data_IF_048140861227
#
_entry.id   IF_048140861227
#
_cell.length_a   1.000
_cell.length_b   1.000
_cell.length_c   1.000
_cell.angle_alpha   90.00
_cell.angle_beta   90.00
_cell.angle_gamma   90.00
#
_symmetry.space_group_name_H-M   'P 1'
#
loop_
_entity.id
_entity.type
_entity.pdbx_description
1 polymer ?
#
# COMPACT_ATOMS: atom_id res chain seq x y z
N UNK A 1 13.56 11.21 16.77
CA UNK A 1 14.73 12.30 16.42
C UNK A 1 15.25 12.72 17.95
N UNK A 2 16.00 12.95 18.40
CA UNK A 2 16.68 13.88 19.14
C UNK A 2 15.80 15.39 19.04
N UNK A 3 15.60 15.38 20.28
CA UNK A 3 15.46 16.99 20.93
C UNK A 3 16.63 18.01 19.98
N UNK A 4 17.54 17.71 20.65
CA UNK A 4 18.64 18.89 20.04
C UNK A 4 18.90 18.91 19.40
N UNK A 5 18.73 17.71 18.29
CA UNK A 5 18.92 17.90 16.64
C UNK A 5 17.25 18.06 16.03
N UNK A 6 16.95 18.09 16.61
CA UNK A 6 15.61 19.13 16.06
C UNK A 6 15.69 21.00 16.37
N UNK A 7 16.27 21.26 17.74
CA UNK A 7 16.19 22.14 17.23
C UNK A 7 17.42 23.14 16.70
N UNK A 8 18.72 22.18 16.49
CA UNK A 8 20.05 23.01 16.03
C UNK A 8 19.70 22.72 14.06
N UNK A 9 18.71 21.90 13.31
CA UNK A 9 18.99 21.70 12.35
C UNK A 9 17.65 20.59 12.32
N UNK A 10 16.27 21.37 12.35
CA UNK A 10 15.00 20.71 12.45
C UNK A 10 14.72 20.04 10.40
N UNK A 11 15.63 20.90 9.44
CA UNK A 11 15.44 20.38 8.37
C UNK A 11 16.42 19.38 7.54
N UNK A 12 17.14 19.21 8.50
CA UNK A 12 17.86 18.17 8.68
C UNK A 12 19.59 18.26 7.57
N UNK A 13 19.71 19.32 7.11
CA UNK A 13 20.59 19.87 6.42
C UNK A 13 22.46 19.42 6.59
N UNK A 14 22.19 19.03 7.70
CA UNK A 14 23.75 18.67 8.12
C UNK A 14 23.48 16.72 8.24
N UNK A 15 22.36 16.33 7.93
CA UNK A 15 22.14 14.31 7.55
C UNK A 15 22.15 13.79 8.64
N UNK A 16 21.77 14.67 9.74
CA UNK A 16 22.12 13.94 11.05
C UNK A 16 20.78 12.87 11.13
N UNK A 17 19.37 12.97 10.24
CA UNK A 17 18.86 12.24 9.89
C UNK A 17 17.99 12.01 8.72
N UNK A 18 17.37 10.88 8.71
CA UNK A 18 16.98 11.21 7.05
C UNK A 18 15.12 11.68 7.42
N UNK A 19 14.87 12.89 6.87
CA UNK A 19 12.91 13.70 6.95
C UNK A 19 12.40 12.58 6.06
N UNK A 20 11.34 12.00 6.98
CA UNK A 20 10.01 11.48 6.37
C UNK A 20 9.86 11.37 4.89
N UNK A 21 10.31 10.09 4.32
CA UNK A 21 9.02 10.35 2.92
C UNK A 21 8.22 9.61 2.60
N UNK A 22 7.30 10.10 2.14
CA UNK A 22 6.01 9.09 1.21
C UNK A 22 6.53 8.30 0.20
N UNK A 23 6.27 7.14 0.08
CA UNK A 23 6.67 6.06 -0.67
C UNK A 23 5.74 6.30 -2.23
N UNK A 24 6.54 6.07 -3.61
CA UNK A 24 5.89 6.07 -4.66
C UNK A 24 4.44 5.30 -4.55
N UNK A 25 3.26 4.94 -4.89
CA UNK A 25 2.21 4.46 -5.30
C UNK A 25 2.36 2.78 -6.00
N UNK A 26 2.94 3.00 -6.61
CA UNK A 26 4.19 1.70 -7.36
C UNK A 26 4.30 0.89 -6.24
N UNK A 27 5.45 1.76 -5.31
CA UNK A 27 5.66 0.60 -3.91
C UNK A 27 4.84 0.52 -2.66
N UNK A 28 3.42 1.76 -2.80
CA UNK A 28 2.72 1.07 -1.63
C UNK A 28 1.93 -0.52 -2.61
N UNK A 29 1.14 0.01 -3.46
CA UNK A 29 0.89 -1.11 -4.48
C UNK A 29 1.60 -2.80 -4.30
N UNK A 30 2.89 -2.90 -4.16
CA UNK A 30 3.69 -3.70 -4.62
C UNK A 30 3.75 -4.66 -3.19
N UNK A 31 3.57 -3.45 -2.15
CA UNK A 31 3.93 -3.78 -0.53
C UNK A 31 2.97 -4.55 -0.17
N UNK A 32 1.89 -4.03 -0.49
CA UNK A 32 0.39 -4.52 -0.01
C UNK A 32 0.50 -5.93 -0.61
N UNK A 33 0.44 -6.37 -2.15
CA UNK A 33 0.68 -7.65 -2.58
C UNK A 33 1.94 -8.48 -1.81
N UNK A 34 2.84 -8.06 -2.09
CA UNK A 34 3.90 -8.70 -1.19
C UNK A 34 3.61 -9.37 0.30
N UNK A 35 2.98 -7.89 1.15
CA UNK A 35 2.40 -8.30 2.20
C UNK A 35 1.63 -9.76 2.71
N UNK A 36 0.70 -9.73 1.53
CA UNK A 36 -0.75 -10.39 1.24
C UNK A 36 0.04 -11.51 0.88
N UNK A 37 1.17 -11.65 0.25
CA UNK A 37 1.66 -13.04 -0.60
C UNK A 37 1.17 -13.59 -1.64
N UNK A 38 0.47 -11.86 -2.36
CA UNK A 38 0.00 -12.39 -3.72
C UNK A 38 0.73 -11.57 -4.61
N UNK A 39 1.62 -10.93 -4.39
CA UNK A 39 2.83 -10.45 -5.40
C UNK A 39 3.31 -11.57 -6.70
N UNK A 40 3.24 -11.47 -7.63
CA UNK A 40 3.58 -12.47 -9.11
C UNK A 40 5.04 -12.04 -9.03
N UNK A 41 6.04 -12.22 -8.82
CA UNK A 41 7.38 -11.82 -8.93
C UNK A 41 8.13 -11.93 -10.50
N UNK A 42 7.16 -12.64 -11.18
CA UNK A 42 7.54 -13.16 -12.69
C UNK A 42 8.26 -11.76 -13.27
N UNK A 43 9.18 -12.02 -13.73
CA UNK A 43 9.75 -10.84 -14.70
C UNK A 43 9.67 -11.20 -16.30
N UNK A 44 9.33 -9.57 -16.88
CA UNK A 44 9.41 -9.71 -18.34
C UNK A 44 7.81 -10.42 -18.49
N UNK A 45 7.73 -10.28 -20.16
CA UNK A 45 6.46 -10.25 -20.89
C UNK A 45 5.38 -9.39 -20.49
N UNK A 46 3.95 -9.46 -21.39
CA UNK A 46 3.33 -9.14 -21.67
C UNK A 46 2.90 -8.07 -20.10
N UNK A 47 2.38 -6.78 -20.28
CA UNK A 47 2.23 -5.94 -19.15
C UNK A 47 0.47 -6.27 -18.82
N UNK A 48 -0.18 -6.20 -18.24
CA UNK A 48 -1.35 -6.56 -17.84
C UNK A 48 -2.37 -4.96 -17.85
N UNK A 49 -3.26 -5.06 -17.78
CA UNK A 49 -4.21 -4.12 -17.75
C UNK A 49 -5.23 -4.56 -16.97
N UNK A 50 -5.83 -2.97 -16.25
CA UNK A 50 -6.65 -2.54 -15.23
C UNK A 50 -7.91 -2.04 -16.05
N UNK A 51 -8.33 -1.56 -17.40
CA UNK A 51 -9.43 -1.36 -17.51
C UNK A 51 -9.24 -2.27 -18.97
N UNK A 52 -10.49 -2.29 -19.44
CA UNK A 52 -11.45 -2.77 -20.77
C UNK A 52 -11.30 -1.79 -21.88
N UNK A 53 -11.64 -2.42 -22.93
CA UNK A 53 -11.86 -1.56 -24.63
C UNK A 53 -13.12 -1.67 -25.01
N UNK A 54 -13.62 -0.77 -24.80
CA UNK A 54 -14.70 -0.36 -25.47
C UNK A 54 -15.16 -0.67 -26.90
N UNK A 55 -15.74 -1.14 -27.21
CA UNK A 55 -15.87 -1.36 -29.05
C UNK A 55 -16.53 -0.42 -29.69
N UNK A 56 -16.93 0.83 -29.25
CA UNK A 56 -17.16 1.98 -29.92
C UNK A 56 -16.27 3.19 -29.56
N UNK A 57 -16.18 3.57 -30.66
CA UNK A 57 -15.20 4.96 -30.63
C UNK A 57 -14.32 5.22 -29.73
N UNK A 58 -13.28 4.68 -29.67
CA UNK A 58 -12.31 5.46 -28.71
C UNK A 58 -12.09 5.51 -27.48
N UNK A 59 -13.31 4.90 -26.85
CA UNK A 59 -13.35 5.59 -25.11
C UNK A 59 -13.24 4.15 -24.34
N UNK A 60 -12.11 3.68 -23.60
CA UNK A 60 -11.32 3.14 -22.28
C UNK A 60 -12.53 3.19 -21.30
N UNK A 61 -12.95 2.13 -20.99
CA UNK A 61 -13.61 1.87 -19.79
C UNK A 61 -12.65 1.64 -19.02
N UNK A 62 -12.64 2.33 -17.66
CA UNK A 62 -12.23 1.89 -16.40
C UNK A 62 -12.95 1.12 -15.72
N UNK A 63 -12.48 -0.16 -16.29
CA UNK A 63 -12.81 -1.37 -15.23
C UNK A 63 -12.14 -2.11 -14.14
N UNK A 64 -12.17 -1.52 -13.01
CA UNK A 64 -10.97 -1.97 -11.98
C UNK A 64 -11.00 -3.23 -11.70
N UNK A 65 -10.44 -3.85 -12.44
CA UNK A 65 -9.86 -4.97 -12.74
C UNK A 65 -8.67 -5.72 -11.45
N UNK A 66 -8.82 -6.02 -10.86
CA UNK A 66 -7.80 -5.74 -9.43
C UNK A 66 -7.38 -7.88 -9.39
N UNK A 67 -8.13 -8.42 -10.30
CA UNK A 67 -8.01 -9.74 -9.91
C UNK A 67 -6.78 -10.50 -10.08
N UNK A 68 -6.28 -11.78 -9.97
CA UNK A 68 -5.07 -12.24 -9.69
C UNK A 68 -4.18 -12.55 -11.13
N UNK A 69 -4.81 -11.81 -12.45
CA UNK A 69 -3.88 -11.75 -13.14
C UNK A 69 -2.95 -10.18 -13.21
N UNK A 70 -3.54 -8.96 -12.38
CA UNK A 70 -2.81 -8.34 -12.27
C UNK A 70 -1.79 -8.17 -10.91
N UNK A 71 -1.97 -8.96 -10.46
CA UNK A 71 -0.99 -9.50 -9.19
C UNK A 71 0.33 -9.37 -9.41
N UNK A 72 0.77 -8.67 -10.41
CA UNK A 72 1.95 -8.42 -10.59
C UNK A 72 2.91 -7.23 -10.44
N UNK A 73 4.10 -7.06 -10.55
CA UNK A 73 4.58 -5.65 -10.16
C UNK A 73 4.08 -4.42 -11.04
N UNK A 74 3.72 -3.35 -10.21
CA UNK A 74 3.03 -2.03 -10.81
C UNK A 74 4.09 -1.75 -12.42
N UNK A 75 5.59 -1.90 -12.33
CA UNK A 75 6.24 -1.56 -13.24
C UNK A 75 5.32 -2.24 -14.93
N UNK A 76 4.46 -3.22 -14.51
CA UNK A 76 4.01 -4.04 -15.62
C UNK A 76 2.76 -3.56 -15.90
N UNK A 77 1.86 -2.65 -15.24
CA UNK A 77 0.77 -2.20 -15.40
C UNK A 77 0.91 -1.36 -16.83
N UNK A 78 -0.07 -1.54 -17.59
CA UNK A 78 -0.34 -0.66 -18.96
C UNK A 78 -1.06 0.46 -18.49
N UNK A 79 -0.77 1.59 -18.68
CA UNK A 79 -0.67 2.48 -19.14
C UNK A 79 -1.48 3.57 -20.15
N UNK A 80 -2.22 4.07 -20.02
CA UNK A 80 -3.47 4.30 -20.66
C UNK A 80 -3.53 6.06 -20.96
N UNK A 81 -3.31 6.99 -21.54
CA UNK A 81 -3.30 8.48 -21.35
C UNK A 81 -4.44 8.92 -21.15
N UNK A 82 -5.34 8.67 -21.02
CA UNK A 82 -6.89 8.72 -20.86
C UNK A 82 -7.61 8.15 -19.89
N UNK A 83 -7.07 7.59 -19.35
CA UNK A 83 -7.68 6.42 -17.85
C UNK A 83 -6.60 6.65 -16.87
N UNK A 84 -7.31 6.49 -15.31
CA UNK A 84 -6.99 7.15 -14.81
C UNK A 84 -6.68 5.70 -13.67
N UNK A 85 -5.85 5.48 -13.12
CA UNK A 85 -6.25 4.25 -12.43
C UNK A 85 -6.18 5.35 -10.59
N UNK A 86 -7.80 5.03 -10.12
CA UNK A 86 -8.61 5.86 -9.16
C UNK A 86 -7.71 5.85 -7.99
N UNK A 87 -7.57 4.27 -7.59
CA UNK A 87 -6.89 4.36 -6.97
C UNK A 87 -5.35 5.26 -6.49
N UNK A 88 -4.36 4.88 -7.15
CA UNK A 88 -3.16 5.44 -7.23
C UNK A 88 -3.04 6.76 -7.57
N UNK A 89 -3.98 6.99 -8.39
CA UNK A 89 -3.66 8.37 -9.08
C UNK A 89 -3.48 9.68 -7.37
N UNK A 90 -4.50 9.03 -6.22
CA UNK A 90 -4.38 10.31 -5.45
C UNK A 90 -3.04 9.95 -4.79
N UNK A 91 -2.38 9.21 -5.19
CA UNK A 91 -0.97 8.67 -4.66
C UNK A 91 0.13 9.27 -5.59
N UNK A 92 0.23 10.63 -6.50
CA UNK A 92 0.97 11.77 -7.32
C UNK A 92 1.75 10.36 -8.45
N UNK A 93 0.64 9.30 -8.81
CA UNK A 93 1.27 8.53 -9.81
C UNK A 93 0.87 9.44 -11.06
N UNK A 94 1.90 9.52 -11.82
CA UNK A 94 2.54 10.48 -12.49
C UNK A 94 1.38 9.70 -14.21
N UNK A 95 0.80 11.17 -14.68
CA UNK A 95 -0.07 11.19 -15.63
C UNK A 95 0.81 11.04 -16.82
N UNK A 96 0.45 10.18 -17.95
CA UNK A 96 1.47 9.67 -18.60
C UNK A 96 1.15 11.11 -20.27
N UNK A 97 -0.02 11.68 -19.70
CA UNK A 97 -0.14 12.67 -21.03
C UNK A 97 0.54 14.11 -20.95
N UNK A 98 1.82 14.74 -20.25
CA UNK A 98 2.52 15.39 -19.59
C UNK A 98 3.56 15.17 -19.52
N UNK A 99 4.57 15.63 -20.09
CA UNK A 99 6.36 15.74 -19.48
C UNK A 99 6.41 15.78 -18.05
N UNK A 100 7.22 15.63 -17.13
CA UNK A 100 7.40 16.19 -15.33
C UNK A 100 8.91 15.96 -15.19
N UNK A 101 9.69 16.84 -14.98
CA UNK A 101 11.01 16.64 -14.91
C UNK A 101 11.08 15.92 -13.46
N UNK A 102 9.94 16.34 -12.33
CA UNK A 102 9.69 16.02 -10.99
C UNK A 102 8.85 15.38 -10.81
N UNK A 103 7.99 13.98 -9.79
CA UNK A 103 7.18 13.52 -9.61
C UNK A 103 6.66 14.45 -8.26
N UNK A 104 5.59 15.11 -8.54
CA UNK A 104 4.95 15.74 -7.05
C UNK A 104 4.93 15.08 -5.82
N UNK A 105 4.93 15.22 -4.39
CA UNK A 105 4.92 14.50 -3.81
C UNK A 105 3.69 15.54 -2.76
N UNK A 106 2.88 14.52 -2.57
CA UNK A 106 1.78 15.40 -1.40
C UNK A 106 0.96 14.74 -0.77
N UNK A 107 0.29 15.13 0.59
CA UNK A 107 -0.10 14.30 1.99
C UNK A 107 -1.66 14.86 1.80
N UNK A 108 -2.70 13.85 1.40
CA UNK A 108 -3.75 14.34 1.63
C UNK A 108 -5.06 13.31 1.57
N UNK A 109 -6.04 14.15 2.58
CA UNK A 109 -6.66 12.84 3.49
C UNK A 109 -7.18 11.56 2.25
N UNK A 110 -7.74 11.93 0.60
CA UNK A 110 -8.09 11.75 0.01
C UNK A 110 -6.98 9.98 -0.05
N UNK A 111 -5.57 9.90 0.11
CA UNK A 111 -4.91 8.73 -0.24
C UNK A 111 -5.35 7.90 1.30
N UNK A 112 -5.62 8.07 2.34
CA UNK A 112 -6.10 7.77 3.96
C UNK A 112 -7.20 7.47 3.27
N UNK A 113 -8.36 8.03 2.57
CA UNK A 113 -9.53 7.32 2.34
C UNK A 113 -9.33 5.96 1.01
N UNK A 114 -8.72 6.49 0.31
CA UNK A 114 -7.98 5.16 -0.69
C UNK A 114 -7.59 4.15 -0.23
N UNK A 115 -6.81 3.95 0.92
CA UNK A 115 -5.97 2.75 1.63
C UNK A 115 -7.24 2.20 2.27
N UNK A 116 -8.31 3.49 2.99
CA UNK A 116 -9.23 2.41 3.91
C UNK A 116 -10.37 1.81 3.67
N UNK A 117 -10.80 2.37 1.63
CA UNK A 117 -12.23 1.90 1.20
C UNK A 117 -11.57 1.15 -0.45
N UNK A 118 -10.93 1.72 -0.91
CA UNK A 118 -10.37 0.62 -1.87
C UNK A 118 -11.14 -0.70 -2.45
N UNK A 119 -11.72 -1.36 -3.60
CA UNK A 119 -11.64 -2.94 -3.32
C UNK A 119 -10.36 -3.58 -3.14
N UNK A 120 -9.35 -2.92 -4.13
CA UNK A 120 -8.12 -3.48 -3.77
C UNK A 120 -7.69 -4.21 -2.52
N UNK A 121 -7.51 -2.69 -1.65
CA UNK A 121 -7.00 -3.19 -0.09
C UNK A 121 -7.66 -3.82 0.74
N UNK A 122 -9.42 -3.77 0.05
CA UNK A 122 -10.01 -4.45 1.55
C UNK A 122 -9.64 -6.12 1.22
N UNK A 123 -9.62 -6.34 -0.31
CA UNK A 123 -9.42 -7.92 -0.76
C UNK A 123 -8.45 -8.39 -0.63
N UNK A 124 -6.99 -7.37 -0.24
CA UNK A 124 -5.54 -7.77 0.14
C UNK A 124 -5.47 -7.72 1.44
N UNK A 125 -6.28 -7.55 2.33
CA UNK A 125 -6.15 -7.16 3.63
C UNK A 125 -7.21 -8.88 4.07
N UNK A 126 -7.97 -9.00 3.25
CA UNK A 126 -8.19 -10.47 3.81
C UNK A 126 -7.25 -11.82 3.65
N UNK A 127 -6.53 -11.29 2.17
CA UNK A 127 -5.62 -12.48 1.68
C UNK A 127 -4.33 -12.02 2.91
N UNK A 128 -3.83 -11.05 3.62
CA UNK A 128 -2.97 -10.97 4.37
C UNK A 128 -3.20 -11.53 6.06
N UNK A 129 -4.41 -11.49 6.31
CA UNK A 129 -5.06 -12.01 7.54
C UNK A 129 -5.62 -13.60 7.04
N UNK A 130 -5.54 -14.08 6.27
CA UNK A 130 -5.08 -15.72 6.12
C UNK A 130 -3.89 -16.15 5.98
N UNK A 131 -2.87 -14.85 5.34
CA UNK A 131 -1.52 -15.44 5.50
C UNK A 131 -0.84 -15.60 6.82
N UNK A 132 -1.77 -14.70 7.39
CA UNK A 132 -0.97 -14.46 9.36
C UNK A 132 -1.43 -15.73 9.77
N UNK A 133 -2.73 -16.16 9.80
CA UNK A 133 -3.35 -17.61 10.20
C UNK A 133 -2.48 -18.38 10.11
N UNK A 134 -1.81 -18.45 8.94
CA UNK A 134 -2.00 -20.26 8.37
C UNK A 134 -0.64 -20.63 8.95
N UNK A 135 0.08 -20.30 9.69
CA UNK A 135 1.61 -20.33 10.22
C UNK A 135 1.65 -20.36 11.87
N UNK A 136 -0.03 -20.20 12.89
CA UNK A 136 0.05 -19.44 13.75
C UNK A 136 -0.86 -20.92 14.68
N UNK A 137 -0.20 -21.02 15.85
CA UNK A 137 -1.17 -21.80 16.44
C UNK A 137 -2.39 -22.01 17.06
N UNK A 138 -2.59 -21.22 16.12
CA UNK A 138 -4.78 -20.53 17.16
C UNK A 138 -5.20 -19.87 17.56
N UNK A 139 -3.47 -19.02 17.82
CA UNK A 139 -3.79 -17.65 18.72
C UNK A 139 -3.78 -16.08 17.72
N UNK A 140 -5.16 -15.61 18.41
CA UNK A 140 -5.44 -14.22 17.65
C UNK A 140 -3.76 -13.59 17.80
N UNK A 141 -3.31 -13.61 18.90
CA UNK A 141 -1.84 -12.83 19.22
C UNK A 141 -1.09 -13.12 18.39
N UNK A 142 -0.07 -13.84 18.14
CA UNK A 142 0.33 -14.69 17.41
C UNK A 142 0.35 -14.03 15.16
N UNK A 143 -1.35 -13.82 15.28
CA UNK A 143 -1.58 -13.94 13.90
C UNK A 143 -1.37 -12.19 13.71
N UNK A 144 -1.59 -11.85 14.65
CA UNK A 144 -1.36 -9.93 14.74
C UNK A 144 0.15 -9.46 14.90
N UNK A 145 0.84 -10.13 15.28
CA UNK A 145 2.27 -10.20 15.52
C UNK A 145 3.10 -10.49 13.76
N UNK A 146 2.28 -11.46 13.34
CA UNK A 146 2.40 -11.81 12.02
C UNK A 146 1.98 -10.83 11.20
N UNK A 147 1.57 -9.92 11.01
CA UNK A 147 0.24 -8.80 10.46
C UNK A 147 1.61 -7.85 10.41
N UNK A 148 2.53 -7.41 11.94
CA UNK A 148 3.24 -5.82 11.83
C UNK A 148 4.30 -7.26 11.10
N UNK A 149 5.14 -7.76 11.40
CA UNK A 149 6.05 -8.52 10.62
C UNK A 149 6.07 -8.59 9.15
N UNK A 150 4.99 -8.75 8.56
CA UNK A 150 4.67 -8.82 7.53
C UNK A 150 4.83 -7.51 6.54
N UNK A 151 4.53 -6.44 7.50
CA UNK A 151 3.63 -4.88 6.43
C UNK A 151 5.53 -4.03 7.12
N UNK A 152 5.79 -4.80 8.67
CA UNK A 152 6.38 -3.32 8.71
C UNK A 152 7.66 -4.30 9.29
N UNK A 153 8.24 -5.59 9.65
CA UNK A 153 9.39 -6.43 9.93
C UNK A 153 9.55 -6.12 10.84
N UNK A 154 8.66 -5.36 11.94
CA UNK A 154 8.97 -5.83 13.41
C UNK A 154 8.19 -6.63 14.50
N UNK A 155 7.85 -6.66 15.02
CA UNK A 155 6.79 -6.86 16.01
C UNK A 155 6.14 -5.80 16.46
N UNK A 156 4.87 -5.98 16.79
CA UNK A 156 4.17 -4.55 17.54
C UNK A 156 4.77 -4.30 19.27
N UNK A 157 4.56 -3.18 19.80
CA UNK A 157 4.92 -2.85 20.86
C UNK A 157 3.64 -3.44 21.43
N UNK A 158 3.73 -3.26 23.09
CA UNK A 158 2.73 -3.86 24.12
C UNK A 158 1.31 -3.19 23.85
N UNK A 159 1.25 -2.03 23.58
CA UNK A 159 -0.01 -1.15 23.26
C UNK A 159 -0.53 -1.70 21.99
N UNK A 160 0.53 -1.38 20.96
CA UNK A 160 -0.01 -1.73 19.80
C UNK A 160 -0.96 -3.33 19.91
N UNK A 161 -0.51 -4.30 20.08
CA UNK A 161 -0.35 -5.57 20.43
C UNK A 161 -1.96 -5.68 21.26
N UNK A 162 -2.00 -4.93 22.44
CA UNK A 162 -3.37 -5.05 22.96
C UNK A 162 -4.83 -4.38 22.08
N UNK A 163 -4.37 -3.23 21.61
CA UNK A 163 -5.28 -2.33 20.44
C UNK A 163 -5.79 -3.52 19.28
N UNK A 164 -4.66 -4.26 18.60
CA UNK A 164 -4.90 -4.84 17.55
C UNK A 164 -5.43 -6.12 18.03
N UNK A 165 -5.50 -6.68 18.95
CA UNK A 165 -5.84 -7.96 19.71
C UNK A 165 -7.91 -7.58 20.26
N UNK A 166 -8.27 -6.42 20.37
CA UNK A 166 -9.40 -6.28 20.80
C UNK A 166 -10.49 -5.84 19.68
N UNK A 167 -9.52 -5.11 18.25
CA UNK A 167 -10.30 -4.69 17.11
C UNK A 167 -10.02 -5.85 16.16
N UNK A 168 -9.38 -7.18 16.35
CA UNK A 168 -9.04 -8.75 15.54
C UNK A 168 -10.17 -9.55 16.04
N UNK A 169 -10.38 -9.74 17.91
CA UNK A 169 -11.45 -10.31 18.33
C UNK A 169 -13.06 -9.41 18.02
N UNK A 170 -13.17 -8.12 18.02
CA UNK A 170 -14.51 -7.39 17.48
C UNK A 170 -15.18 -7.30 16.54
N UNK A 171 -13.97 -7.38 15.55
CA UNK A 171 -14.09 -7.04 13.50
C UNK A 171 -13.61 -7.97 12.87
N UNK A 172 -12.45 -9.09 13.47
CA UNK A 172 -11.83 -9.63 12.49
C UNK A 172 -10.47 -8.89 12.22
N UNK A 173 -9.45 -9.70 12.19
CA UNK A 173 -8.01 -9.35 11.67
C UNK A 173 -7.99 -8.41 10.61
N UNK A 174 -8.74 -8.90 9.38
CA UNK A 174 -9.06 -8.47 8.46
C UNK A 174 -9.01 -6.73 8.25
N UNK A 175 -9.60 -6.33 9.43
CA UNK A 175 -9.68 -4.64 9.94
C UNK A 175 -8.51 -4.16 10.21
N UNK A 176 -8.05 -5.48 11.49
CA UNK A 176 -6.17 -4.77 11.62
C UNK A 176 -5.52 -4.51 10.61
N UNK A 177 -5.44 -5.33 9.60
CA UNK A 177 -4.25 -5.58 8.37
C UNK A 177 -5.03 -4.16 7.49
N UNK A 178 -5.92 -3.75 7.22
CA UNK A 178 -6.62 -2.68 6.88
C UNK A 178 -6.22 -1.53 7.34
N UNK A 179 -6.36 -1.26 8.33
CA UNK A 179 -5.71 -0.51 9.79
C UNK A 179 -4.08 -0.25 9.70
N UNK A 180 -3.30 -1.37 9.31
CA UNK A 180 -1.59 -1.55 9.69
C UNK A 180 -1.49 -0.72 7.77
N UNK A 181 -2.01 -1.33 6.94
CA UNK A 181 -2.08 -0.99 5.64
C UNK A 181 -2.07 0.79 5.17
N UNK A 182 -3.15 1.09 6.52
CA UNK A 182 -3.47 2.92 5.90
C UNK A 182 -2.67 3.64 7.06
N UNK A 183 -1.60 2.79 7.59
CA UNK A 183 -0.98 3.79 8.50
C UNK A 183 0.59 4.56 8.06
N UNK A 184 0.92 5.24 8.70
CA UNK A 184 1.86 6.33 8.53
C UNK A 184 3.43 5.35 8.08
N UNK A 185 3.59 4.44 9.11
CA UNK A 185 4.32 3.60 9.17
C UNK A 185 4.57 2.74 7.52
N UNK A 186 3.43 2.19 6.90
CA UNK A 186 2.84 1.42 5.76
C UNK A 186 3.70 3.03 5.01
N UNK A 187 3.34 3.70 4.55
CA UNK A 187 3.45 4.92 3.37
C UNK A 187 4.34 5.11 3.61
N UNK A 188 5.54 5.60 4.86
CA UNK A 188 6.42 6.31 4.50
C UNK A 188 7.66 5.68 5.46
N UNK A 189 8.71 6.21 4.38
CA UNK A 189 9.97 5.75 5.08
C UNK A 189 10.32 6.52 6.19
N UNK A 190 11.26 6.02 7.19
CA UNK A 190 11.88 7.33 8.20
C UNK A 190 12.19 7.74 8.06
#
# INVERSE_FOLDING_TARGET
PTSVGMEKDASSTLLWRFPPRRVEAEVIRDGILLASGKLNPRLGGRSYRIHNVKKTYAQWEVVNNYGPETWRRMIYQERMRRVDDRIFTAFDFPDCGQVRDKRPVSTTPLQALNLMNSEFVVDQSKHLAMRAKKNVNGKMEDAVIRCFELLFGRPPDASELSLAINVANDRGLEIVCRSLINSNEFAFLP
#
